data_IF_087990315745
#
_entry.id   IF_087990315745
#
_cell.length_a   1.000
_cell.length_b   1.000
_cell.length_c   1.000
_cell.angle_alpha   90.00
_cell.angle_beta   90.00
_cell.angle_gamma   90.00
#
_symmetry.space_group_name_H-M   'P 1'
#
loop_
_entity.id
_entity.type
_entity.pdbx_description
1 polymer ?
#
# COMPACT_ATOMS: atom_id res chain seq x y z
N UNK A 1 36.91 -76.93 40.65
CA UNK A 1 36.59 -75.90 41.63
C UNK A 1 36.09 -74.82 40.77
N UNK A 2 34.89 -74.59 40.41
CA UNK A 2 33.78 -74.10 41.03
C UNK A 2 32.57 -74.21 40.04
N UNK A 3 31.07 -74.91 40.13
CA UNK A 3 30.14 -74.63 41.13
C UNK A 3 29.93 -73.14 41.12
N UNK A 4 28.56 -72.55 41.45
CA UNK A 4 27.19 -72.62 40.84
C UNK A 4 26.36 -71.78 40.60
N UNK A 5 25.52 -72.05 39.40
CA UNK A 5 23.99 -71.50 39.11
C UNK A 5 23.90 -70.15 40.53
N UNK A 6 22.86 -69.01 39.76
CA UNK A 6 22.03 -68.56 40.62
C UNK A 6 21.74 -67.19 40.00
N UNK A 7 20.21 -67.27 39.69
CA UNK A 7 19.93 -65.79 39.46
C UNK A 7 18.86 -64.86 40.62
N UNK A 8 18.04 -64.03 40.09
CA UNK A 8 17.34 -63.26 40.41
C UNK A 8 17.35 -61.61 40.96
N UNK A 9 16.83 -60.85 40.55
CA UNK A 9 16.35 -59.70 40.51
C UNK A 9 16.84 -58.96 42.05
N UNK A 10 16.78 -57.61 41.26
CA UNK A 10 16.35 -56.41 42.83
C UNK A 10 16.39 -55.20 42.05
N UNK A 11 15.03 -54.75 41.47
CA UNK A 11 15.08 -53.43 40.48
C UNK A 11 15.38 -52.51 41.93
N UNK A 12 16.65 -51.25 41.42
CA UNK A 12 16.81 -50.22 42.41
C UNK A 12 15.83 -48.79 41.53
N UNK A 13 14.90 -48.64 41.31
CA UNK A 13 14.91 -47.33 41.08
C UNK A 13 15.59 -46.21 41.49
N UNK A 14 15.93 -45.72 41.27
CA UNK A 14 16.15 -44.68 41.32
C UNK A 14 16.10 -43.28 40.43
N UNK A 15 15.46 -42.26 40.62
CA UNK A 15 15.11 -41.53 40.18
C UNK A 15 15.90 -40.87 39.09
N UNK A 16 15.24 -40.43 37.84
CA UNK A 16 15.45 -39.23 36.94
C UNK A 16 15.75 -37.82 37.58
N UNK A 17 16.74 -37.39 37.20
CA UNK A 17 17.21 -36.04 37.17
C UNK A 17 17.70 -35.56 36.16
N UNK A 18 16.81 -35.58 34.57
CA UNK A 18 17.17 -35.06 34.08
C UNK A 18 17.29 -33.47 33.83
N UNK A 19 18.52 -33.11 33.87
CA UNK A 19 18.75 -31.55 34.04
C UNK A 19 18.37 -30.92 32.60
N UNK A 20 17.01 -30.36 33.20
CA UNK A 20 16.85 -30.06 31.30
C UNK A 20 17.31 -28.40 31.33
N UNK A 21 18.25 -28.06 30.33
CA UNK A 21 18.31 -26.96 30.21
C UNK A 21 17.66 -26.21 29.72
N UNK A 22 16.62 -25.45 29.88
CA UNK A 22 15.96 -24.23 29.63
C UNK A 22 16.45 -23.67 28.64
N UNK A 23 16.89 -23.90 27.17
CA UNK A 23 17.42 -22.73 26.21
C UNK A 23 15.85 -22.07 26.28
N UNK A 24 15.96 -20.73 26.44
CA UNK A 24 15.47 -19.75 26.31
C UNK A 24 15.26 -19.69 24.92
N UNK A 25 14.13 -19.98 24.19
CA UNK A 25 14.16 -19.77 22.79
C UNK A 25 13.24 -18.40 23.03
N UNK A 26 14.21 -17.91 22.67
CA UNK A 26 13.92 -16.21 21.96
C UNK A 26 12.88 -16.49 21.05
N UNK A 27 11.63 -16.89 20.68
CA UNK A 27 11.50 -16.57 19.19
C UNK A 27 11.34 -14.59 19.36
N UNK A 28 12.81 -14.69 18.49
CA UNK A 28 12.66 -13.60 18.06
C UNK A 28 11.81 -13.40 16.63
N UNK A 29 10.69 -12.71 17.26
CA UNK A 29 9.88 -11.90 15.57
C UNK A 29 10.68 -11.38 15.02
N UNK A 30 11.50 -12.22 13.97
CA UNK A 30 11.42 -11.03 12.88
C UNK A 30 10.47 -9.99 12.32
N UNK A 31 10.71 -8.69 12.67
CA UNK A 31 10.04 -8.14 12.06
C UNK A 31 10.48 -7.84 11.16
N UNK A 32 9.57 -8.52 10.19
CA UNK A 32 10.13 -8.16 8.78
C UNK A 32 9.82 -7.13 8.37
N UNK A 33 11.23 -6.61 7.95
CA UNK A 33 11.38 -4.94 7.45
C UNK A 33 10.52 -4.85 6.75
N UNK A 34 9.78 -4.42 7.06
CA UNK A 34 8.39 -4.01 6.24
C UNK A 34 9.84 -2.99 5.10
N UNK A 35 10.02 -3.09 3.85
CA UNK A 35 10.93 -2.94 2.90
C UNK A 35 10.51 -1.69 2.30
N UNK A 36 10.70 -0.45 2.78
CA UNK A 36 10.28 1.25 2.56
C UNK A 36 11.22 1.24 1.23
N UNK A 37 10.72 1.34 0.27
CA UNK A 37 11.57 1.97 -1.15
C UNK A 37 11.22 3.50 -1.37
N UNK A 38 12.19 4.05 -1.36
CA UNK A 38 12.39 5.49 -1.89
C UNK A 38 11.70 5.57 -3.15
N UNK A 39 10.59 6.76 -3.41
CA UNK A 39 10.49 6.94 -4.52
C UNK A 39 9.96 8.40 -4.67
N UNK A 40 11.14 9.33 -5.09
CA UNK A 40 11.33 10.42 -5.73
C UNK A 40 11.41 10.82 -6.80
N UNK A 41 10.03 11.32 -7.35
CA UNK A 41 10.25 12.07 -8.89
C UNK A 41 9.65 13.67 -8.71
N UNK A 42 9.74 14.18 -9.66
CA UNK A 42 9.68 15.37 -10.05
C UNK A 42 9.74 15.71 -11.31
N UNK A 43 8.64 16.58 -11.93
CA UNK A 43 8.84 16.63 -13.61
C UNK A 43 8.14 17.46 -13.93
N UNK A 44 8.12 17.90 -14.91
CA UNK A 44 6.96 18.69 -15.78
C UNK A 44 6.78 18.11 -17.01
N UNK A 45 5.68 18.15 -16.97
CA UNK A 45 4.60 17.26 -18.27
C UNK A 45 3.51 17.89 -18.92
N UNK A 46 3.14 17.65 -19.94
CA UNK A 46 1.56 17.72 -20.76
C UNK A 46 0.58 16.43 -20.56
N UNK A 47 -0.44 16.90 -20.09
CA UNK A 47 -1.72 15.91 -20.35
C UNK A 47 -1.76 14.99 -21.10
N UNK A 48 -2.42 14.38 -20.78
CA UNK A 48 -2.80 13.10 -22.16
C UNK A 48 -4.51 12.86 -21.39
N UNK A 49 -5.56 12.19 -22.96
CA UNK A 49 -6.97 11.53 -22.53
C UNK A 49 -6.31 10.83 -21.01
N UNK A 50 -7.19 10.72 -20.47
CA UNK A 50 -7.75 9.79 -19.39
C UNK A 50 -7.65 8.15 -20.09
N UNK A 51 -7.16 7.46 -19.76
CA UNK A 51 -7.36 6.15 -20.66
C UNK A 51 -8.51 4.99 -19.98
N UNK A 52 -8.97 5.53 -19.03
CA UNK A 52 -10.10 4.58 -18.35
C UNK A 52 -11.67 5.14 -19.11
N UNK A 53 -12.04 3.87 -19.36
CA UNK A 53 -13.43 3.63 -20.12
C UNK A 53 -14.18 4.89 -19.84
N UNK A 54 -14.66 5.66 -20.34
CA UNK A 54 -15.83 6.37 -20.10
C UNK A 54 -14.90 7.93 -19.97
N UNK A 55 -13.97 8.01 -19.38
CA UNK A 55 -13.29 9.05 -18.92
C UNK A 55 -12.05 9.88 -20.92
N UNK A 56 -12.99 9.49 -21.71
CA UNK A 56 -12.44 10.23 -23.04
C UNK A 56 -12.26 11.54 -23.03
N UNK A 57 -13.46 12.31 -22.65
CA UNK A 57 -13.31 13.71 -22.33
C UNK A 57 -12.72 13.99 -21.52
N UNK A 58 -12.09 13.65 -20.42
CA UNK A 58 -11.38 14.04 -19.51
C UNK A 58 -9.40 14.06 -19.73
N UNK A 59 -8.55 14.42 -19.01
CA UNK A 59 -7.23 14.64 -18.97
C UNK A 59 -6.99 14.52 -17.91
N UNK A 60 -5.32 13.73 -18.15
CA UNK A 60 -4.80 12.64 -17.12
C UNK A 60 -3.11 13.21 -16.95
N UNK A 61 -2.06 13.32 -16.05
CA UNK A 61 -0.78 13.15 -15.72
C UNK A 61 -0.43 12.45 -14.62
N UNK A 62 -0.14 11.48 -14.82
CA UNK A 62 -0.37 9.93 -13.57
C UNK A 62 1.21 10.48 -13.18
N UNK A 63 1.43 10.61 -12.12
CA UNK A 63 2.45 11.08 -11.10
C UNK A 63 3.25 10.06 -10.21
N UNK A 64 2.67 9.14 -9.75
CA UNK A 64 2.49 7.78 -9.46
C UNK A 64 1.70 6.45 -10.24
N UNK A 65 2.49 5.40 -10.61
CA UNK A 65 1.59 4.38 -11.26
C UNK A 65 0.67 3.56 -10.76
N UNK A 66 -0.49 3.15 -10.91
CA UNK A 66 -1.21 2.05 -10.50
C UNK A 66 -0.25 0.71 -10.07
N UNK A 67 -0.56 0.12 -8.85
CA UNK A 67 0.01 -0.84 -8.31
C UNK A 67 -1.06 -1.86 -8.02
N UNK A 68 -0.55 -2.94 -8.13
CA UNK A 68 -1.56 -4.59 -8.08
C UNK A 68 -0.55 -5.31 -7.05
N UNK A 69 0.70 -4.63 -6.44
CA UNK A 69 1.75 -5.91 -5.86
C UNK A 69 1.63 -5.84 -4.40
N UNK A 70 0.28 -5.44 -3.80
CA UNK A 70 -0.02 -5.31 -2.28
C UNK A 70 1.03 -4.12 -1.94
N UNK A 71 1.04 -3.59 -2.58
CA UNK A 71 2.56 -2.04 -2.03
C UNK A 71 1.78 -0.93 -2.28
N UNK A 72 2.00 0.20 -1.19
CA UNK A 72 1.54 1.31 -1.83
C UNK A 72 2.51 2.69 -1.86
N UNK A 73 2.00 4.13 -2.26
CA UNK A 73 2.94 5.11 -2.17
C UNK A 73 2.36 5.77 -0.83
N UNK A 74 3.53 6.28 -0.30
CA UNK A 74 3.19 7.66 0.83
C UNK A 74 4.25 8.15 0.88
N UNK A 75 3.50 9.41 0.97
CA UNK A 75 4.54 11.19 1.09
C UNK A 75 3.71 12.43 0.81
N UNK A 76 4.66 12.95 0.69
CA UNK A 76 4.27 14.02 -0.08
C UNK A 76 4.27 14.50 -1.48
N UNK A 77 3.21 15.00 -1.51
CA UNK A 77 3.23 15.42 -3.51
C UNK A 77 2.94 17.22 -3.15
N UNK A 78 3.58 17.84 -4.13
CA UNK A 78 3.49 18.80 -4.17
C UNK A 78 3.63 19.56 -5.98
N UNK A 79 2.60 20.26 -6.39
CA UNK A 79 2.42 20.66 -7.94
C UNK A 79 1.85 21.79 -8.11
N UNK A 80 1.85 22.47 -9.15
CA UNK A 80 1.52 23.73 -9.93
C UNK A 80 0.68 23.43 -11.21
N UNK A 81 -0.19 24.11 -12.21
CA UNK A 81 -0.78 23.20 -12.77
C UNK A 81 -1.33 24.42 -13.89
N UNK A 82 -1.12 24.57 -14.98
CA UNK A 82 -1.81 25.89 -16.04
C UNK A 82 -3.29 25.68 -16.27
N UNK A 83 -3.99 24.79 -15.48
CA UNK A 83 -5.25 25.14 -15.73
C UNK A 83 -6.02 24.07 -14.03
N UNK A 84 -7.43 24.65 -13.67
CA UNK A 84 -8.12 23.82 -12.31
C UNK A 84 -7.54 22.37 -12.83
N UNK A 85 -7.08 21.71 -11.91
CA UNK A 85 -7.08 20.03 -11.75
C UNK A 85 -7.34 19.43 -10.59
N UNK A 86 -7.70 18.24 -10.08
CA UNK A 86 -8.03 17.36 -9.55
C UNK A 86 -7.20 16.57 -9.21
N UNK A 87 -7.16 16.38 -7.22
CA UNK A 87 -6.09 15.29 -7.54
C UNK A 87 -6.92 13.84 -6.95
N UNK A 88 -6.44 12.86 -7.53
CA UNK A 88 -7.13 11.81 -7.58
C UNK A 88 -5.93 10.81 -7.12
N UNK A 89 -6.02 10.16 -6.67
CA UNK A 89 -5.82 8.76 -5.88
C UNK A 89 -6.63 7.44 -5.76
N UNK A 90 -6.00 6.76 -6.21
CA UNK A 90 -6.43 5.07 -5.83
C UNK A 90 -6.41 4.47 -4.71
N UNK A 91 -7.55 3.19 -4.36
CA UNK A 91 -7.18 2.51 -3.81
C UNK A 91 -7.84 0.85 -3.83
N UNK A 92 -7.35 -0.19 -3.49
CA UNK A 92 -7.66 -1.50 -3.93
C UNK A 92 -9.25 -1.21 -3.52
N UNK A 93 -10.81 -2.02 -4.06
CA UNK A 93 -11.81 -2.15 -3.88
C UNK A 93 -12.15 -3.44 -3.61
N UNK A 94 -12.77 -3.83 -2.67
CA UNK A 94 -13.56 -5.46 -2.63
C UNK A 94 -14.69 -4.91 -2.17
N UNK A 95 -15.98 -5.03 -3.35
CA UNK A 95 -17.58 -4.68 -3.46
C UNK A 95 -17.99 -5.46 -1.97
N UNK A 96 -17.49 -6.51 -1.67
CA UNK A 96 -18.58 -7.42 -0.55
C UNK A 96 -18.68 -6.97 0.94
N UNK A 97 -18.05 -5.81 1.22
CA UNK A 97 -18.59 -5.23 2.33
C UNK A 97 -19.63 -4.03 2.29
N UNK A 98 -19.92 -3.66 1.48
CA UNK A 98 -21.33 -2.89 0.93
C UNK A 98 -22.94 -3.42 1.39
N UNK A 99 -23.70 -2.80 2.01
CA UNK A 99 -24.72 -2.97 2.18
C UNK A 99 -25.73 -1.86 1.51
N UNK A 100 -27.17 -2.20 1.28
CA UNK A 100 -28.05 -1.49 0.23
C UNK A 100 -28.06 -0.04 1.24
N UNK A 101 -28.16 0.25 2.42
CA UNK A 101 -27.75 1.12 3.50
C UNK A 101 -26.79 2.42 3.38
N UNK A 102 -25.17 1.59 3.16
CA UNK A 102 -23.94 2.61 3.23
C UNK A 102 -24.00 2.92 1.56
N UNK A 103 -24.34 1.67 0.08
CA UNK A 103 -24.09 2.54 -0.92
C UNK A 103 -22.74 2.24 -0.48
N UNK A 104 -21.66 2.25 -2.17
CA UNK A 104 -20.24 2.20 -2.68
C UNK A 104 -19.56 3.23 -2.39
N UNK A 105 -18.41 3.89 -2.44
CA UNK A 105 -17.77 5.06 -2.14
C UNK A 105 -17.70 5.27 -3.51
N UNK A 106 -17.24 6.42 -4.14
CA UNK A 106 -16.70 7.07 -4.88
C UNK A 106 -15.52 5.63 -6.09
N UNK A 107 -16.02 4.95 -6.94
CA UNK A 107 -15.17 3.85 -7.76
C UNK A 107 -15.28 4.19 -9.32
N UNK A 108 -14.32 3.70 -10.49
CA UNK A 108 -14.67 3.26 -11.85
C UNK A 108 -14.32 2.00 -12.18
N UNK A 109 -14.50 1.06 -12.96
CA UNK A 109 -13.74 0.18 -13.39
C UNK A 109 -12.24 0.51 -13.50
N UNK A 110 -11.66 -0.68 -13.72
CA UNK A 110 -9.99 -0.54 -13.41
C UNK A 110 -9.55 -2.16 -13.90
N UNK A 111 -9.01 -1.98 -15.19
CA UNK A 111 -8.73 -3.70 -15.25
C UNK A 111 -9.70 -4.63 -15.43
N UNK A 112 -9.93 -5.94 -14.87
CA UNK A 112 -11.02 -6.62 -14.58
C UNK A 112 -12.25 -6.81 -13.48
N UNK A 113 -11.67 -5.31 -12.59
CA UNK A 113 -11.72 -5.35 -11.50
C UNK A 113 -13.02 -3.60 -11.17
N UNK A 114 -12.74 -3.15 -10.28
CA UNK A 114 -13.10 -1.55 -9.53
C UNK A 114 -12.20 -1.39 -8.72
N UNK A 115 -11.58 0.22 -9.07
CA UNK A 115 -11.18 0.47 -8.04
C UNK A 115 -11.75 2.16 -7.03
N UNK A 116 -11.90 1.92 -5.92
CA UNK A 116 -11.95 3.56 -4.96
C UNK A 116 -11.17 4.79 -5.21
N UNK A 117 -11.91 5.65 -5.39
CA UNK A 117 -10.67 7.03 -5.84
C UNK A 117 -11.34 7.92 -4.55
N UNK A 118 -10.24 8.33 -4.01
CA UNK A 118 -10.25 10.25 -3.37
C UNK A 118 -10.22 10.79 -4.47
N UNK A 119 -10.75 12.20 -4.63
CA UNK A 119 -11.28 12.64 -5.48
C UNK A 119 -10.63 14.15 -4.55
N UNK A 120 -9.97 15.34 -4.69
CA UNK A 120 -9.78 16.22 -4.54
C UNK A 120 -9.60 17.33 -5.37
N UNK A 121 -10.21 18.83 -4.86
CA UNK A 121 -10.55 19.58 -5.69
C UNK A 121 -10.16 20.88 -5.40
N UNK A 122 -9.11 20.87 -4.13
CA UNK A 122 -8.92 22.33 -3.74
C UNK A 122 -7.49 22.05 -2.41
N UNK A 123 -6.72 23.05 -3.06
CA UNK A 123 -5.52 22.79 -2.16
C UNK A 123 -4.61 23.69 -1.63
N UNK A 124 -5.29 24.71 -1.60
CA UNK A 124 -5.51 26.43 -1.34
C UNK A 124 -6.47 27.38 -1.68
N UNK A 125 -6.69 28.40 -0.96
CA UNK A 125 -7.64 29.28 -1.29
C UNK A 125 -6.98 30.22 -2.14
N UNK A 126 -5.96 29.51 -3.19
CA UNK A 126 -5.58 30.52 -3.86
C UNK A 126 -5.92 30.10 -5.88
N UNK A 127 -6.56 31.20 -6.55
CA UNK A 127 -6.71 30.89 -7.60
C UNK A 127 -5.96 29.99 -8.66
N UNK A 128 -4.69 29.75 -8.19
CA UNK A 128 -3.96 29.03 -8.61
C UNK A 128 -4.40 27.85 -8.43
N UNK A 129 -4.29 26.73 -9.35
CA UNK A 129 -4.17 25.47 -9.34
C UNK A 129 -2.69 24.50 -8.79
N UNK A 130 -2.42 24.96 -7.79
CA UNK A 130 -1.22 24.61 -7.22
C UNK A 130 -1.16 24.30 -5.56
N UNK A 131 -0.65 23.49 -4.77
CA UNK A 131 -0.72 22.69 -3.65
C UNK A 131 0.56 21.67 -3.16
N UNK A 132 0.49 21.52 -1.49
CA UNK A 132 1.15 20.57 -1.57
C UNK A 132 -0.13 19.43 -0.25
N UNK A 133 0.41 18.40 -0.41
CA UNK A 133 -0.50 17.94 0.60
C UNK A 133 0.39 16.19 0.71
N UNK A 134 0.19 15.54 1.78
CA UNK A 134 0.35 14.04 2.82
C UNK A 134 -0.77 13.62 1.67
N UNK A 135 -0.28 12.40 1.32
CA UNK A 135 -0.95 11.52 0.27
C UNK A 135 -0.41 10.22 0.87
N UNK A 136 -1.73 8.80 0.52
CA UNK A 136 -0.83 7.69 1.00
C UNK A 136 -2.41 6.96 -0.07
N UNK A 137 -1.99 6.10 -1.05
CA UNK A 137 -2.75 4.90 -1.79
C UNK A 137 -1.92 4.27 -3.31
N UNK A 138 -2.34 3.40 -3.72
CA UNK A 138 -1.61 2.48 -4.85
C UNK A 138 -1.73 3.14 -5.95
N UNK A 139 -2.14 4.65 -6.29
CA UNK A 139 -1.91 5.58 -7.62
C UNK A 139 -2.22 6.81 -7.36
N UNK A 140 -1.49 8.03 -7.74
CA UNK A 140 -1.43 9.28 -7.91
C UNK A 140 -1.60 10.22 -9.25
N UNK A 141 -2.66 10.55 -8.74
CA UNK A 141 -2.76 11.60 -10.87
C UNK A 141 -3.22 12.68 -10.66
N UNK A 142 -3.15 13.35 -11.27
CA UNK A 142 -3.92 14.89 -11.86
C UNK A 142 -4.35 14.85 -12.92
N UNK A 143 -5.63 15.53 -12.68
CA UNK A 143 -6.92 15.24 -13.77
C UNK A 143 -7.46 16.74 -13.66
N UNK A 144 -7.95 16.39 -14.88
CA UNK A 144 -9.10 17.80 -15.64
C UNK A 144 -10.62 16.92 -15.91
N UNK A 145 -11.71 17.26 -15.44
CA UNK A 145 -12.67 16.57 -15.26
C UNK A 145 -13.63 17.64 -16.53
N UNK A 146 -13.17 18.42 -16.86
CA UNK A 146 -13.26 19.54 -18.00
C UNK A 146 -13.19 19.16 -19.72
N UNK A 147 -11.90 18.27 -19.43
CA UNK A 147 -11.29 17.48 -20.65
C UNK A 147 -10.33 18.96 -21.20
N UNK A 148 -9.94 19.49 -19.65
CA UNK A 148 -8.93 20.97 -20.78
C UNK A 148 -7.72 20.48 -20.68
N UNK A 149 -6.57 20.58 -21.84
CA UNK A 149 -4.94 19.91 -22.02
C UNK A 149 -4.60 21.02 -20.50
N UNK A 150 -3.68 20.87 -19.85
CA UNK A 150 -3.29 21.09 -19.39
C UNK A 150 -1.22 20.78 -19.14
N UNK A 151 -0.81 21.45 -18.53
CA UNK A 151 0.79 21.43 -18.71
C UNK A 151 0.79 21.64 -16.90
N UNK A 152 1.56 20.66 -15.95
CA UNK A 152 1.71 20.75 -14.42
C UNK A 152 3.29 20.40 -14.56
N UNK A 153 3.62 20.62 -13.15
CA UNK A 153 4.92 20.77 -12.62
C UNK A 153 4.49 20.16 -11.59
N UNK A 154 5.01 18.75 -10.73
CA UNK A 154 5.22 18.14 -9.52
C UNK A 154 6.30 17.57 -9.47
N UNK A 155 6.38 17.59 -7.59
CA UNK A 155 7.19 16.32 -7.11
C UNK A 155 6.11 15.53 -6.10
N UNK A 156 6.85 14.57 -5.83
CA UNK A 156 6.60 13.72 -5.29
C UNK A 156 7.56 12.98 -4.41
N UNK A 157 7.86 13.14 -3.42
CA UNK A 157 8.58 12.99 -2.46
C UNK A 157 7.96 11.77 -1.32
N UNK A 158 8.78 10.85 -1.26
CA UNK A 158 8.00 9.27 -0.63
C UNK A 158 8.53 7.98 -0.79
N UNK A 159 7.67 7.13 -0.18
CA UNK A 159 8.31 5.63 -0.06
C UNK A 159 7.28 5.32 -0.84
N UNK A 160 7.48 3.69 -1.15
CA UNK A 160 6.59 2.31 -1.67
C UNK A 160 6.71 1.49 -0.12
N UNK A 161 5.51 1.21 0.23
CA UNK A 161 5.64 0.05 1.48
C UNK A 161 4.71 -0.56 1.11
N UNK A 162 4.53 -2.01 2.20
CA UNK A 162 3.81 -2.84 2.16
C UNK A 162 2.39 -2.34 3.11
N UNK A 163 1.60 -3.05 3.20
CA UNK A 163 0.61 -2.89 3.50
C UNK A 163 0.25 -3.55 4.98
N UNK A 164 0.57 -3.37 5.85
CA UNK A 164 -0.04 -4.17 7.09
C UNK A 164 -0.80 -4.84 7.13
N UNK A 165 -1.32 -6.27 7.16
CA UNK A 165 -2.41 -6.90 7.26
C UNK A 165 -2.69 -7.03 8.88
#
# INVERSE_FOLDING_TARGET
>A
MNKLDLGFTSIALIGAIALVTQLSGTTAFAQQTEQSTPFVVQNTTKSMQDPLPGHEMHQIVIAAPPRDDGKIYSGIASFTASQPVEVVMLHPYQSGQNTTETGEPLNAPFGDGKVAISLMKQFTDSPVSSGSFVFAGNALAFHNIEGKPFVITYTVDGHIDSLTQ
#
